data_IF_924721047109
#
_entry.id   IF_924721047109
#
_cell.length_a   1.000
_cell.length_b   1.000
_cell.length_c   1.000
_cell.angle_alpha   90.00
_cell.angle_beta   90.00
_cell.angle_gamma   90.00
#
_symmetry.space_group_name_H-M   'P 1'
#
loop_
_entity.id
_entity.type
_entity.pdbx_description
1 polymer ?
#
# COMPACT_ATOMS: atom_id res chain seq x y z
N UNK A 1 -27.76 20.47 -9.61
CA UNK A 1 -27.83 19.01 -8.57
C UNK A 1 -26.66 17.66 -9.05
N UNK A 2 -26.07 17.44 -8.31
CA UNK A 2 -25.13 16.64 -8.18
C UNK A 2 -25.20 15.07 -9.12
N UNK A 3 -24.42 14.94 -10.43
CA UNK A 3 -24.53 13.74 -10.54
C UNK A 3 -22.93 13.27 -10.49
N UNK A 4 -22.42 12.58 -9.18
CA UNK A 4 -21.93 11.49 -8.02
C UNK A 4 -22.12 10.79 -10.00
N UNK A 5 -20.63 10.05 -10.76
CA UNK A 5 -21.07 8.50 -11.30
C UNK A 5 -19.54 8.05 -12.13
N UNK A 6 -18.30 8.96 -11.99
CA UNK A 6 -17.32 8.75 -12.43
C UNK A 6 -16.73 7.68 -12.28
N UNK A 7 -16.45 6.90 -10.68
CA UNK A 7 -16.43 5.79 -10.20
C UNK A 7 -17.32 4.46 -10.56
N UNK A 8 -18.14 4.57 -11.73
CA UNK A 8 -19.10 3.85 -11.60
C UNK A 8 -18.62 3.10 -12.98
N UNK A 9 -17.90 3.44 -14.24
CA UNK A 9 -17.39 3.24 -15.24
C UNK A 9 -16.80 2.47 -14.98
N UNK A 10 -16.10 1.89 -14.16
CA UNK A 10 -14.58 0.29 -13.95
C UNK A 10 -14.96 -0.94 -13.59
N UNK A 11 -16.61 -0.51 -13.01
CA UNK A 11 -16.69 -1.92 -12.18
C UNK A 11 -16.41 -3.63 -12.81
N UNK A 12 -15.32 -3.51 -13.98
CA UNK A 12 -15.08 -4.34 -13.84
C UNK A 12 -13.78 -5.19 -12.94
N UNK A 13 -13.20 -6.06 -12.46
CA UNK A 13 -12.56 -6.68 -11.14
C UNK A 13 -11.63 -6.90 -12.16
N UNK A 14 -10.34 -6.60 -11.81
CA UNK A 14 -9.21 -6.92 -12.64
C UNK A 14 -9.13 -8.65 -13.21
N UNK A 15 -8.45 -8.60 -14.21
CA UNK A 15 -8.75 -9.86 -14.41
C UNK A 15 -8.16 -11.09 -13.24
N UNK A 16 -8.81 -12.25 -12.95
CA UNK A 16 -7.72 -13.38 -11.97
C UNK A 16 -6.42 -13.50 -12.98
N UNK A 17 -5.82 -13.18 -11.40
CA UNK A 17 -4.24 -13.87 -11.73
C UNK A 17 -4.27 -15.19 -12.04
N UNK A 18 -3.29 -15.53 -13.34
CA UNK A 18 -2.85 -16.94 -13.58
C UNK A 18 -2.49 -17.37 -12.23
N UNK A 19 -1.46 -16.92 -11.42
CA UNK A 19 -1.13 -17.30 -10.26
C UNK A 19 -1.53 -16.49 -8.86
N UNK A 20 -2.51 -16.18 -7.86
CA UNK A 20 -2.45 -15.64 -6.64
C UNK A 20 -1.56 -15.71 -6.00
N UNK A 21 -0.47 -16.48 -6.00
CA UNK A 21 0.70 -16.73 -4.92
C UNK A 21 1.58 -15.09 -5.58
N UNK A 22 1.95 -15.13 -6.69
CA UNK A 22 2.31 -13.97 -7.35
C UNK A 22 2.17 -13.05 -7.51
N UNK A 23 3.25 -11.72 -7.10
CA UNK A 23 2.54 -10.54 -7.41
C UNK A 23 3.30 -9.87 -9.00
N UNK A 24 2.53 -9.26 -9.37
CA UNK A 24 2.05 -8.32 -10.81
C UNK A 24 3.70 -7.99 -10.78
N UNK A 25 3.95 -7.46 -12.15
CA UNK A 25 5.55 -6.55 -12.28
C UNK A 25 5.26 -5.05 -11.41
N UNK A 26 4.16 -4.25 -11.91
CA UNK A 26 3.46 -3.21 -11.09
C UNK A 26 3.92 -3.39 -9.70
N UNK A 27 2.98 -4.64 -9.12
CA UNK A 27 3.04 -4.73 -7.44
C UNK A 27 4.43 -4.98 -6.65
N UNK A 28 5.62 -5.31 -7.56
CA UNK A 28 6.58 -6.22 -7.38
C UNK A 28 7.38 -4.52 -7.36
N UNK A 29 8.09 -3.56 -8.57
CA UNK A 29 7.90 -2.46 -8.54
C UNK A 29 7.78 -2.01 -7.43
N UNK A 30 5.92 -1.68 -7.14
CA UNK A 30 5.98 -0.60 -5.83
C UNK A 30 6.27 -1.25 -4.60
N UNK A 31 5.81 -2.71 -4.26
CA UNK A 31 6.74 -2.84 -2.77
C UNK A 31 8.19 -2.69 -2.58
N UNK A 32 9.04 -2.29 -3.98
CA UNK A 32 10.13 -1.87 -3.49
C UNK A 32 10.81 -0.79 -3.08
N UNK A 33 10.11 0.10 -4.01
CA UNK A 33 9.91 1.39 -3.98
C UNK A 33 9.33 1.62 -2.33
N UNK A 34 8.43 1.07 -1.44
CA UNK A 34 7.53 0.89 -0.27
C UNK A 34 9.20 0.45 0.60
N UNK A 35 9.52 -0.21 0.41
CA UNK A 35 10.83 -1.51 0.99
C UNK A 35 11.78 -0.73 1.47
N UNK A 36 11.53 0.61 -0.15
CA UNK A 36 13.45 1.44 0.27
C UNK A 36 13.08 3.10 1.28
N UNK A 37 11.44 2.54 1.51
CA UNK A 37 11.24 3.64 2.16
C UNK A 37 11.49 4.07 4.22
N UNK A 38 12.21 2.58 4.55
CA UNK A 38 12.64 2.87 5.87
C UNK A 38 14.30 2.75 5.46
N UNK A 39 14.95 3.22 4.10
CA UNK A 39 16.21 3.30 4.07
C UNK A 39 16.62 5.15 4.69
N UNK A 40 15.66 5.72 4.73
CA UNK A 40 15.41 6.80 4.71
C UNK A 40 15.71 7.54 6.26
N UNK A 41 16.74 7.96 6.27
CA UNK A 41 17.87 7.76 7.13
C UNK A 41 17.16 9.20 8.46
N UNK A 42 16.37 9.96 8.19
CA UNK A 42 15.21 10.87 9.19
C UNK A 42 13.60 10.46 8.87
N UNK A 43 13.43 9.03 8.71
CA UNK A 43 12.09 8.42 8.94
C UNK A 43 11.70 8.89 10.28
N UNK A 44 10.96 9.66 10.66
CA UNK A 44 9.74 9.76 12.02
C UNK A 44 9.63 8.82 12.52
N UNK A 45 9.57 7.73 12.41
CA UNK A 45 9.60 6.50 12.95
C UNK A 45 10.72 5.34 13.54
N UNK A 46 12.18 5.92 12.99
CA UNK A 46 13.42 5.87 12.98
C UNK A 46 13.94 4.93 14.02
N UNK A 47 13.52 5.87 15.31
CA UNK A 47 14.05 6.16 16.55
C UNK A 47 12.70 4.95 17.39
N UNK A 48 11.70 4.66 17.10
CA UNK A 48 10.46 4.33 17.80
C UNK A 48 10.14 3.13 18.05
N UNK A 49 10.80 2.85 19.09
CA UNK A 49 10.69 1.61 19.65
C UNK A 49 8.85 1.03 20.35
N UNK A 50 8.55 -0.33 20.39
CA UNK A 50 7.38 -0.65 20.91
C UNK A 50 7.33 -0.25 22.11
N UNK A 51 7.90 0.16 23.00
CA UNK A 51 7.93 0.86 24.44
C UNK A 51 7.58 2.02 24.26
N UNK A 52 7.87 2.96 23.05
CA UNK A 52 6.95 3.79 23.29
C UNK A 52 5.97 4.40 22.41
N UNK A 53 5.26 4.01 22.58
CA UNK A 53 3.55 4.01 22.29
C UNK A 53 3.21 3.31 23.03
N UNK A 54 2.33 4.19 23.61
CA UNK A 54 1.15 3.72 24.94
C UNK A 54 0.66 2.40 24.22
N UNK A 55 0.32 1.45 25.31
CA UNK A 55 -0.60 0.28 24.56
C UNK A 55 -2.27 1.23 24.78
N UNK A 56 -2.69 0.95 23.69
CA UNK A 56 -4.09 1.40 23.58
C UNK A 56 -5.01 0.12 24.54
N UNK A 57 -5.87 0.35 25.89
CA UNK A 57 -6.54 -0.69 26.15
C UNK A 57 -8.00 -0.33 26.24
#
# INVERSE_FOLDING_TARGET
MATLNRMEQQQTPPPTPEDATQATAEQRELQEQLDRQNEDPDAPARFQSRRQIADET
#
